data_IF_985382294373
#
_entry.id   IF_985382294373
#
_cell.length_a   1.000
_cell.length_b   1.000
_cell.length_c   1.000
_cell.angle_alpha   90.00
_cell.angle_beta   90.00
_cell.angle_gamma   90.00
#
_symmetry.space_group_name_H-M   'P 1'
#
loop_
_entity.id
_entity.type
_entity.pdbx_description
1 polymer ?
#
# COMPACT_ATOMS: atom_id res chain seq x y z
N UNK A 1 -14.78 -3.71 4.38
CA UNK A 1 -14.13 -2.63 4.55
C UNK A 1 -12.73 -2.52 4.30
N UNK A 2 -11.86 -2.04 3.22
CA UNK A 2 -10.32 -2.26 3.37
C UNK A 2 -9.64 -0.55 4.06
N UNK A 3 -8.67 -1.44 4.99
CA UNK A 3 -8.29 -0.22 6.01
C UNK A 3 -6.65 -0.33 5.87
N UNK A 4 -6.16 0.61 5.27
CA UNK A 4 -4.69 0.17 5.16
C UNK A 4 -4.09 0.80 7.14
N UNK A 5 -3.65 -0.23 7.38
CA UNK A 5 -3.31 -0.10 8.40
C UNK A 5 -1.43 0.14 8.75
N UNK A 6 -0.41 0.25 7.41
CA UNK A 6 0.63 0.34 7.26
C UNK A 6 0.88 0.78 6.22
N UNK A 7 2.30 1.26 5.74
CA UNK A 7 3.25 1.33 4.74
C UNK A 7 4.70 0.99 5.18
N UNK A 8 5.33 -0.38 4.60
CA UNK A 8 6.37 -0.67 4.77
C UNK A 8 7.21 -0.86 3.46
N UNK A 9 8.29 0.66 3.00
CA UNK A 9 9.48 0.16 2.59
C UNK A 9 10.68 -0.23 2.74
N UNK A 10 10.86 -1.37 1.10
CA UNK A 10 12.18 -2.01 1.87
C UNK A 10 13.10 -1.45 0.45
N UNK A 11 14.21 -1.74 0.49
CA UNK A 11 14.94 -1.56 -0.73
C UNK A 11 15.96 -2.92 -0.78
N UNK A 12 15.62 -3.66 -2.21
CA UNK A 12 16.32 -4.35 -1.86
C UNK A 12 17.81 -4.62 -3.33
N UNK A 13 18.36 -4.46 -3.71
CA UNK A 13 19.46 -4.68 -4.36
C UNK A 13 19.42 -2.91 -4.90
N UNK A 14 18.89 -2.31 -5.86
CA UNK A 14 18.34 -1.51 -6.79
C UNK A 14 16.76 -0.68 -6.34
N UNK A 15 16.19 -1.43 -6.13
CA UNK A 15 14.85 -1.00 -6.39
C UNK A 15 14.09 -1.07 -4.96
N UNK A 16 13.14 -0.10 -5.38
CA UNK A 16 12.66 0.68 -3.80
C UNK A 16 11.00 -0.45 -3.62
N UNK A 17 10.82 -1.51 -2.57
CA UNK A 17 9.58 -2.07 -2.78
C UNK A 17 8.96 -1.43 -1.75
N UNK A 18 7.31 -1.09 -2.02
CA UNK A 18 6.56 -1.15 -1.09
C UNK A 18 5.70 -2.23 -0.85
N UNK A 19 5.19 -2.31 0.63
CA UNK A 19 4.13 -3.34 1.08
C UNK A 19 3.41 -2.74 1.79
N UNK A 20 2.13 -2.56 1.09
CA UNK A 20 0.87 -2.00 2.35
C UNK A 20 0.33 -3.58 3.02
N UNK A 21 0.22 -3.09 4.11
CA UNK A 21 -0.45 -3.55 5.51
C UNK A 21 -1.96 -2.60 5.08
N UNK A 22 -2.91 -4.45 5.02
CA UNK A 22 -4.41 -3.44 4.86
C UNK A 22 -5.24 -4.25 5.52
N UNK A 23 -6.43 -4.29 6.02
CA UNK A 23 -7.27 -4.70 6.91
C UNK A 23 -8.71 -5.42 5.59
N UNK A 24 -8.88 -6.78 5.47
CA UNK A 24 -9.72 -6.88 5.39
C UNK A 24 -10.72 -7.53 6.11
N UNK A 25 -11.95 -7.62 6.75
CA UNK A 25 -12.99 -8.24 6.97
C UNK A 25 -12.30 -9.41 8.22
N UNK A 26 -11.64 -8.50 9.33
CA UNK A 26 -11.01 -9.15 10.40
C UNK A 26 -9.83 -10.06 9.86
N UNK A 27 -9.26 -9.85 8.66
CA UNK A 27 -7.66 -10.85 8.42
C UNK A 27 -7.21 -8.92 7.81
N UNK A 28 -6.01 -9.84 8.67
CA UNK A 28 -4.78 -8.42 7.92
C UNK A 28 -4.01 -9.19 6.45
N UNK A 29 -4.14 -8.46 5.65
CA UNK A 29 -3.66 -9.05 3.94
C UNK A 29 -2.79 -8.03 3.52
N UNK A 30 -1.50 -8.64 3.29
CA UNK A 30 -0.36 -7.68 2.87
C UNK A 30 -0.51 -7.34 1.32
N UNK A 31 -0.27 -6.59 0.52
CA UNK A 31 -0.05 -6.12 -0.82
C UNK A 31 0.41 -5.59 -1.10
N UNK A 32 1.32 -6.18 -1.58
CA UNK A 32 3.09 -5.88 -2.42
C UNK A 32 2.97 -4.80 -3.77
N UNK A 33 3.34 -3.76 -3.48
CA UNK A 33 3.53 -2.48 -4.97
C UNK A 33 5.12 -2.91 -5.20
N UNK A 34 5.48 -3.16 -6.75
CA UNK A 34 6.80 -2.87 -6.51
C UNK A 34 6.89 -1.87 -7.55
N UNK A 35 7.84 -0.45 -7.54
CA UNK A 35 7.82 0.03 -8.35
C UNK A 35 9.27 0.60 -8.34
N UNK A 36 10.07 0.90 -9.63
CA UNK A 36 11.17 1.21 -9.64
C UNK A 36 11.66 2.71 -9.05
N UNK A 37 13.36 2.80 -8.79
CA UNK A 37 13.50 3.52 -7.80
C UNK A 37 12.99 5.23 -7.87
N UNK A 38 12.74 5.49 -9.07
CA UNK A 38 12.35 7.15 -9.59
C UNK A 38 10.95 7.37 -9.22
N UNK A 39 10.52 6.49 -8.96
CA UNK A 39 8.53 7.23 -8.56
C UNK A 39 8.37 7.02 -7.38
N UNK A 40 7.53 8.55 -7.08
CA UNK A 40 7.67 8.56 -5.43
C UNK A 40 6.42 7.55 -5.07
N UNK A 41 5.93 7.64 -4.10
CA UNK A 41 5.03 6.58 -3.73
C UNK A 41 4.11 7.30 -3.04
N UNK A 42 2.94 7.77 -3.80
CA UNK A 42 2.02 8.68 -3.45
C UNK A 42 0.89 7.76 -3.02
N UNK A 43 -0.32 8.44 -2.51
CA UNK A 43 -1.78 7.85 -1.92
C UNK A 43 -2.16 7.63 -3.30
N UNK A 44 -2.23 8.58 -4.40
CA UNK A 44 -2.75 7.97 -5.55
C UNK A 44 -2.50 6.66 -6.53
N UNK A 45 -1.30 6.62 -6.34
CA UNK A 45 -0.63 5.36 -6.87
C UNK A 45 -1.02 4.34 -6.32
N UNK A 46 -1.12 4.28 -5.03
CA UNK A 46 -1.36 3.37 -3.94
C UNK A 46 -3.31 3.18 -3.93
N UNK A 47 -3.97 3.91 -4.43
CA UNK A 47 -4.93 3.68 -4.74
C UNK A 47 -5.47 3.22 -5.62
N UNK A 48 -4.84 3.79 -6.61
CA UNK A 48 -5.12 3.27 -8.20
C UNK A 48 -4.45 1.64 -8.46
N UNK A 49 -3.87 1.00 -7.63
CA UNK A 49 -3.12 0.09 -7.78
C UNK A 49 -4.31 -0.69 -6.82
N UNK A 50 -5.01 -0.46 -5.96
CA UNK A 50 -5.84 -1.15 -5.23
C UNK A 50 -6.77 -1.82 -6.17
N UNK A 51 -7.02 -0.16 -6.46
CA UNK A 51 -8.65 -0.14 -7.20
C UNK A 51 -8.47 -1.06 -8.98
N UNK A 52 -7.49 -0.75 -9.07
CA UNK A 52 -6.85 -1.14 -11.20
C UNK A 52 -6.49 -2.81 -11.10
N UNK A 53 -5.68 -3.01 -9.79
CA UNK A 53 -5.07 -4.23 -9.48
C UNK A 53 -6.04 -5.47 -8.77
N UNK A 54 -6.14 -4.87 -7.58
CA UNK A 54 -7.26 -5.46 -6.53
C UNK A 54 -8.81 -5.68 -6.64
N UNK A 55 -9.10 -4.74 -7.82
CA UNK A 55 -10.74 -4.71 -7.95
C UNK A 55 -11.50 -4.32 -6.71
N UNK A 56 -10.57 -3.20 -5.81
CA UNK A 56 -10.96 -2.51 -4.93
C UNK A 56 -11.51 -1.37 -4.91
N UNK A 57 -12.85 -1.24 -5.05
CA UNK A 57 -13.49 0.33 -5.10
C UNK A 57 -13.00 1.24 -4.06
N UNK A 58 -13.07 2.59 -4.43
CA UNK A 58 -12.30 3.36 -3.34
C UNK A 58 -13.05 4.16 -2.57
N UNK A 59 -14.42 3.95 -2.61
CA UNK A 59 -15.02 4.06 -0.92
C UNK A 59 -15.42 2.83 -0.30
N UNK A 60 -14.46 2.09 -0.65
CA UNK A 60 -14.43 0.78 0.25
C UNK A 60 -12.85 0.83 0.81
N UNK A 61 -11.94 1.74 0.25
CA UNK A 61 -10.96 2.00 1.06
C UNK A 61 -10.83 3.07 2.09
N UNK A 62 -10.14 3.07 3.31
CA UNK A 62 -10.07 4.04 4.31
C UNK A 62 -8.08 3.52 4.37
N UNK A 63 -8.61 5.41 4.55
CA UNK A 63 -6.73 5.79 4.94
C UNK A 63 -6.94 6.50 6.26
N UNK A 64 -6.50 5.89 6.94
CA UNK A 64 -6.16 6.46 8.32
C UNK A 64 -5.48 7.82 8.18
N UNK A 65 -5.25 8.47 9.17
CA UNK A 65 -4.81 9.64 9.20
C UNK A 65 -3.29 9.01 10.24
N UNK A 66 -3.73 8.12 10.57
CA UNK A 66 -1.85 7.79 11.62
C UNK A 66 -1.32 6.71 10.73
N UNK A 67 -1.16 6.50 9.28
CA UNK A 67 0.04 5.76 8.07
C UNK A 67 1.05 5.53 9.10
N UNK A 68 1.58 4.55 9.80
CA UNK A 68 2.73 4.47 10.36
C UNK A 68 3.47 4.02 8.68
N UNK A 69 4.40 4.42 8.49
CA UNK A 69 5.46 4.41 7.50
C UNK A 69 7.00 4.10 7.64
N UNK A 70 7.35 2.23 7.54
CA UNK A 70 8.41 2.08 7.87
C UNK A 70 9.12 1.61 6.92
N UNK A 71 10.84 2.21 7.43
CA UNK A 71 12.20 2.13 6.08
C UNK A 71 12.72 0.76 7.00
N UNK A 72 13.01 -0.19 6.16
CA UNK A 72 13.30 -1.33 6.51
C UNK A 72 14.10 -1.78 5.83
#
# INVERSE_FOLDING_TARGET
MFEIRGIIIHKKENDKFVRIVAKKDHHDRYVSIERKANVPITRELIMQHLTGHYGIPEGQITWPHHIEVKDI
#
